data_IF_109863994747
#
_entry.id   IF_109863994747
#
_cell.length_a   1.000
_cell.length_b   1.000
_cell.length_c   1.000
_cell.angle_alpha   90.00
_cell.angle_beta   90.00
_cell.angle_gamma   90.00
#
_symmetry.space_group_name_H-M   'P 1'
#
loop_
_entity.id
_entity.type
_entity.pdbx_description
1 polymer ?
#
# COMPACT_ATOMS: atom_id res chain seq x y z
N UNK A 1 -2.41 19.78 51.47
CA UNK A 1 -3.49 19.62 50.15
C UNK A 1 -2.44 19.70 49.28
N UNK A 2 -1.64 19.32 48.72
CA UNK A 2 -0.55 19.55 47.07
C UNK A 2 -0.82 19.91 46.23
N UNK A 3 -1.87 21.71 45.89
CA UNK A 3 -2.35 21.66 44.56
C UNK A 3 -1.04 21.84 43.76
N UNK A 4 -0.66 21.30 42.80
CA UNK A 4 0.25 21.48 41.67
C UNK A 4 -0.38 22.00 41.03
N UNK A 5 -0.37 23.00 41.17
CA UNK A 5 -0.35 24.13 39.41
C UNK A 5 0.23 23.39 38.29
N UNK A 6 -0.27 24.03 37.18
CA UNK A 6 0.16 23.90 35.92
C UNK A 6 1.61 24.62 35.57
N UNK A 7 2.40 23.68 35.41
CA UNK A 7 3.74 23.92 35.63
C UNK A 7 4.58 24.86 34.40
N UNK A 8 4.13 25.80 34.42
CA UNK A 8 4.72 26.95 33.58
C UNK A 8 6.43 27.35 33.32
N UNK A 9 7.25 26.49 34.13
CA UNK A 9 8.65 26.92 34.17
C UNK A 9 9.64 25.49 33.66
N UNK A 10 9.25 24.67 33.50
CA UNK A 10 10.13 23.62 33.04
C UNK A 10 10.80 23.68 31.56
N UNK A 11 11.78 23.77 31.03
CA UNK A 11 12.31 23.53 29.87
C UNK A 11 11.74 22.59 28.95
N UNK A 12 10.51 23.34 27.95
CA UNK A 12 9.60 22.51 27.09
C UNK A 12 10.21 21.51 26.37
N UNK A 13 10.08 20.30 27.39
CA UNK A 13 10.53 19.36 26.38
C UNK A 13 9.91 19.48 24.96
N UNK A 14 10.89 18.32 23.67
CA UNK A 14 10.11 18.59 22.60
C UNK A 14 9.20 18.51 22.15
N UNK A 15 8.34 19.43 22.07
CA UNK A 15 6.91 18.22 21.69
C UNK A 15 6.68 17.43 20.46
N UNK A 16 6.75 16.17 20.88
CA UNK A 16 6.36 14.62 20.25
C UNK A 16 5.38 15.56 19.23
N UNK A 17 5.05 15.05 17.67
CA UNK A 17 4.38 15.45 16.54
C UNK A 17 2.85 14.65 16.97
N UNK A 18 1.64 15.11 16.43
CA UNK A 18 0.31 13.43 16.24
C UNK A 18 1.27 12.78 15.62
N UNK A 19 1.86 13.19 14.23
CA UNK A 19 1.99 11.74 13.73
C UNK A 19 2.82 11.08 14.62
N UNK A 20 3.93 10.87 15.09
CA UNK A 20 4.52 10.54 15.91
C UNK A 20 4.44 9.60 17.39
N UNK A 21 3.11 10.38 17.79
CA UNK A 21 2.35 9.52 18.44
C UNK A 21 1.30 8.71 17.87
N UNK A 22 1.32 8.68 16.96
CA UNK A 22 -0.13 7.66 16.63
C UNK A 22 0.50 6.50 15.45
N UNK A 23 2.10 6.78 15.14
CA UNK A 23 2.46 5.57 15.22
C UNK A 23 2.71 6.41 13.10
N UNK A 24 2.22 7.63 12.70
CA UNK A 24 2.04 7.34 11.23
C UNK A 24 3.03 8.55 10.49
N UNK A 25 3.50 7.90 9.48
CA UNK A 25 4.11 8.79 8.27
C UNK A 25 3.29 9.49 7.92
N UNK A 26 1.65 9.41 7.56
CA UNK A 26 1.15 11.10 7.36
C UNK A 26 1.19 11.85 8.40
N UNK A 27 1.15 13.39 7.54
CA UNK A 27 0.84 14.10 8.66
C UNK A 27 -0.35 14.79 8.93
N UNK A 28 -0.75 13.66 10.41
CA UNK A 28 -2.05 14.38 11.02
C UNK A 28 -2.20 15.93 11.12
N UNK A 29 -1.31 16.69 11.41
CA UNK A 29 -1.23 18.20 11.58
C UNK A 29 -2.03 18.92 10.91
N UNK A 30 -1.40 18.26 9.27
CA UNK A 30 -1.68 18.71 7.65
C UNK A 30 -2.83 18.43 7.91
N UNK A 31 -3.99 17.43 7.94
CA UNK A 31 -4.85 16.46 7.55
C UNK A 31 -6.13 17.13 8.16
N UNK A 32 -5.56 17.76 9.85
CA UNK A 32 -6.48 18.37 10.52
C UNK A 32 -7.23 20.05 10.01
N UNK A 33 -5.62 20.35 9.60
CA UNK A 33 -5.74 22.00 9.33
C UNK A 33 -6.63 22.19 7.93
N UNK A 34 -6.44 20.72 6.79
CA UNK A 34 -7.27 20.63 5.36
C UNK A 34 -8.44 19.92 6.03
N UNK A 35 -9.08 19.56 6.68
CA UNK A 35 -10.58 19.05 7.29
C UNK A 35 -11.36 20.20 7.84
N UNK A 36 -10.34 21.40 8.81
CA UNK A 36 -10.95 22.69 8.72
C UNK A 36 -11.13 23.93 8.06
N UNK A 37 -10.63 23.57 6.88
CA UNK A 37 -10.49 24.84 5.82
C UNK A 37 -11.63 24.20 4.71
N UNK A 38 -11.51 22.77 4.24
CA UNK A 38 -12.87 22.30 3.58
C UNK A 38 -14.21 22.28 4.23
N UNK A 39 -14.66 23.08 5.49
CA UNK A 39 -16.23 23.16 5.89
C UNK A 39 -16.55 21.91 5.62
N UNK A 40 -16.67 20.84 5.67
CA UNK A 40 -17.11 19.75 5.98
C UNK A 40 -18.05 19.92 7.14
N UNK A 41 -17.68 20.33 8.01
CA UNK A 41 -18.63 20.33 9.46
C UNK A 41 -17.61 21.43 10.52
N UNK A 42 -18.96 22.16 11.09
CA UNK A 42 -18.50 23.44 12.67
C UNK A 42 -17.20 23.06 13.43
N UNK A 43 -17.46 21.41 13.42
CA UNK A 43 -16.20 20.73 14.32
C UNK A 43 -15.64 19.46 13.84
N UNK A 44 -14.70 19.92 14.57
CA UNK A 44 -13.87 18.19 13.93
C UNK A 44 -13.30 17.44 14.97
N UNK A 45 -13.52 16.78 15.38
CA UNK A 45 -13.52 16.15 16.64
C UNK A 45 -11.18 15.34 16.09
N UNK A 46 -10.93 15.46 17.79
CA UNK A 46 -9.32 15.02 17.68
C UNK A 46 -8.93 13.96 17.45
N UNK A 47 -9.75 12.93 17.16
CA UNK A 47 -9.91 11.73 16.23
C UNK A 47 -9.61 11.09 15.01
N UNK A 48 -10.52 12.00 14.31
CA UNK A 48 -10.93 12.52 12.60
C UNK A 48 -9.31 12.59 11.58
N UNK A 49 -8.49 13.59 12.24
CA UNK A 49 -7.47 13.72 11.33
C UNK A 49 -6.58 12.23 11.94
N UNK A 50 -6.72 12.28 12.72
CA UNK A 50 -5.93 10.55 12.92
C UNK A 50 -6.21 9.67 12.14
N UNK A 51 -7.50 9.29 12.05
CA UNK A 51 -8.06 8.21 11.36
C UNK A 51 -8.03 8.35 9.82
N UNK A 52 -8.31 9.59 9.34
CA UNK A 52 -8.04 9.61 8.25
C UNK A 52 -6.69 9.71 7.52
N UNK A 53 -5.54 10.12 8.55
CA UNK A 53 -4.32 9.97 8.07
C UNK A 53 -3.97 8.64 7.72
N UNK A 54 -4.22 7.81 8.49
CA UNK A 54 -3.57 6.64 8.89
C UNK A 54 -5.04 5.61 7.25
N UNK A 55 -5.76 5.89 7.16
CA UNK A 55 -6.06 5.48 5.78
C UNK A 55 -5.65 5.76 4.59
N UNK A 56 -5.30 7.14 4.03
CA UNK A 56 -4.67 7.99 3.39
C UNK A 56 -3.26 6.99 3.27
N UNK A 57 -2.44 6.82 4.83
CA UNK A 57 -0.93 6.06 4.73
C UNK A 57 -1.25 4.67 4.09
N UNK A 58 -2.45 4.26 4.44
CA UNK A 58 -2.55 2.63 4.22
C UNK A 58 -2.74 2.35 2.79
N UNK A 59 -4.15 3.55 1.93
CA UNK A 59 -4.26 3.43 0.52
C UNK A 59 -3.06 3.68 0.20
N UNK A 60 -2.16 4.49 0.38
CA UNK A 60 -0.79 4.79 0.09
C UNK A 60 0.07 3.82 -0.44
N UNK A 61 0.37 3.36 0.44
CA UNK A 61 1.44 1.88 0.72
C UNK A 61 0.92 0.76 0.12
N UNK A 62 -0.44 0.79 -0.29
CA UNK A 62 -0.91 -0.55 -0.87
C UNK A 62 -0.93 -0.05 -2.58
N UNK A 63 -0.68 1.17 -3.31
CA UNK A 63 -0.83 1.38 -4.18
C UNK A 63 1.07 1.29 -4.66
N UNK A 64 1.67 1.79 -3.73
CA UNK A 64 2.70 1.86 -3.78
C UNK A 64 3.63 0.38 -4.18
N UNK A 65 3.07 -0.06 -3.22
CA UNK A 65 3.71 -1.96 -2.76
C UNK A 65 3.23 -3.15 -4.45
N UNK A 66 2.04 -2.50 -5.04
CA UNK A 66 1.70 -3.11 -6.32
C UNK A 66 2.14 -2.49 -7.51
N UNK A 67 2.73 -1.28 -7.33
CA UNK A 67 2.89 -0.14 -8.37
C UNK A 67 4.50 -0.83 -8.57
N UNK A 68 5.13 -1.10 -7.43
CA UNK A 68 6.56 -1.66 -6.97
C UNK A 68 6.88 -3.00 -7.50
N UNK A 69 6.17 -4.09 -7.48
CA UNK A 69 5.61 -5.07 -8.01
C UNK A 69 5.47 -4.86 -9.44
N UNK A 70 4.74 -4.43 -9.97
CA UNK A 70 4.49 -3.42 -11.75
C UNK A 70 5.92 -3.03 -11.96
N UNK A 71 7.26 -2.27 -11.30
CA UNK A 71 7.98 -1.91 -11.75
C UNK A 71 9.50 -2.68 -11.91
N UNK A 72 9.04 -3.72 -10.90
CA UNK A 72 9.96 -5.04 -10.96
C UNK A 72 9.93 -6.01 -12.15
N UNK A 73 8.51 -6.61 -12.70
CA UNK A 73 8.14 -7.23 -13.25
C UNK A 73 8.38 -6.80 -14.89
N UNK A 74 8.72 -5.12 -14.87
CA UNK A 74 9.22 -4.24 -16.00
C UNK A 74 10.82 -4.14 -15.89
N UNK A 75 11.50 -4.94 -15.20
CA UNK A 75 12.70 -4.97 -14.58
C UNK A 75 13.21 -3.82 -14.72
N UNK A 76 12.50 -2.46 -13.93
CA UNK A 76 12.66 -1.53 -13.49
C UNK A 76 12.54 -1.10 -12.28
N UNK A 77 13.66 -0.38 -11.60
CA UNK A 77 13.70 -0.10 -10.13
C UNK A 77 12.95 1.51 -9.60
N UNK A 78 12.76 2.17 -10.64
CA UNK A 78 11.31 3.47 -10.96
C UNK A 78 9.96 3.02 -11.05
N UNK A 79 9.26 3.75 -9.87
CA UNK A 79 8.11 3.89 -10.92
C UNK A 79 7.85 4.64 -11.01
N UNK A 80 7.09 4.81 -12.35
CA UNK A 80 6.54 5.87 -13.56
C UNK A 80 4.87 5.37 -13.05
N UNK A 81 4.17 6.79 -14.32
CA UNK A 81 2.66 6.25 -14.73
C UNK A 81 2.46 5.51 -14.82
N UNK A 82 3.16 4.36 -16.00
CA UNK A 82 2.50 2.86 -16.64
C UNK A 82 2.47 2.08 -15.37
N UNK A 83 3.48 2.34 -14.15
CA UNK A 83 2.89 1.06 -13.34
C UNK A 83 2.10 1.13 -12.33
N UNK A 84 2.04 2.45 -12.05
CA UNK A 84 0.40 2.59 -11.62
C UNK A 84 -1.12 2.76 -12.24
N UNK A 85 -0.98 2.61 -13.49
CA UNK A 85 -1.92 2.30 -13.91
C UNK A 85 -2.21 0.88 -14.34
N UNK A 86 -0.94 0.02 -14.34
CA UNK A 86 -1.09 -1.25 -14.44
C UNK A 86 -1.16 -2.30 -12.71
N UNK A 87 -1.09 -1.62 -11.77
CA UNK A 87 -1.10 -1.79 -10.53
C UNK A 87 -2.22 -1.47 -10.20
N UNK A 88 -3.19 -0.22 -10.54
CA UNK A 88 -4.52 0.25 -10.12
C UNK A 88 -5.66 -0.20 -11.16
N UNK A 89 -5.07 -1.13 -12.10
CA UNK A 89 -6.02 -1.44 -13.30
C UNK A 89 -6.03 -3.04 -13.25
N UNK A 90 -5.25 -3.49 -12.46
CA UNK A 90 -5.21 -5.49 -12.75
C UNK A 90 -5.62 -5.88 -10.94
N UNK A 91 -6.04 -4.90 -10.08
CA UNK A 91 -6.57 -4.75 -8.69
C UNK A 91 -7.90 -4.17 -8.60
N UNK A 92 -8.88 -5.30 -8.40
CA UNK A 92 -10.24 -5.12 -8.32
C UNK A 92 -10.82 -4.38 -7.52
N UNK A 93 -10.48 -3.96 -6.17
CA UNK A 93 -10.85 -3.16 -5.42
C UNK A 93 -10.05 -1.19 -5.63
N UNK A 94 -8.97 -1.50 -6.17
CA UNK A 94 -8.54 -0.16 -6.87
C UNK A 94 -8.85 0.48 -7.75
N UNK A 95 -9.45 -0.63 -8.94
CA UNK A 95 -9.81 -0.27 -10.42
C UNK A 95 -11.26 0.10 -9.93
N UNK A 96 -12.09 -0.28 -8.88
CA UNK A 96 -13.60 0.27 -8.60
C UNK A 96 -13.48 1.24 -8.01
N UNK A 97 -11.97 1.53 -6.86
CA UNK A 97 -12.32 2.88 -6.12
C UNK A 97 -11.95 3.76 -7.41
N UNK A 98 -11.10 3.62 -8.09
CA UNK A 98 -10.29 4.90 -8.94
C UNK A 98 -10.84 4.41 -10.52
N UNK A 99 -12.33 4.24 -10.52
CA UNK A 99 -13.02 4.15 -12.01
C UNK A 99 -13.06 4.96 -12.81
N UNK A 100 -13.12 6.05 -12.66
CA UNK A 100 -13.40 7.98 -13.11
C UNK A 100 -12.29 8.50 -12.85
N UNK A 101 -10.76 8.10 -12.41
CA UNK A 101 -10.01 8.53 -12.59
C UNK A 101 -8.96 8.43 -14.17
N UNK A 102 -8.35 9.72 -14.19
CA UNK A 102 -7.27 8.88 -15.57
C UNK A 102 -6.20 9.23 -14.88
N UNK A 103 -5.32 8.52 -15.03
CA UNK A 103 -3.76 8.65 -14.94
C UNK A 103 -2.98 9.02 -16.16
N UNK A 104 -2.41 10.16 -16.15
CA UNK A 104 -1.84 10.95 -16.92
C UNK A 104 -0.66 9.79 -16.81
N UNK A 105 -0.13 9.82 -18.79
CA UNK A 105 0.89 8.95 -18.43
C UNK A 105 0.90 7.71 -18.16
N UNK A 106 -0.18 7.11 -17.98
CA UNK A 106 -1.06 5.38 -17.52
C UNK A 106 -0.79 4.86 -19.14
N UNK A 107 -1.00 4.76 -19.92
CA UNK A 107 -1.72 3.87 -21.06
C UNK A 107 -2.85 3.31 -20.69
N UNK A 108 -3.13 1.98 -21.33
CA UNK A 108 -3.67 1.10 -20.93
C UNK A 108 -3.71 -0.44 -20.88
N UNK A 109 -4.41 -1.10 -20.18
CA UNK A 109 -4.18 -2.79 -19.63
C UNK A 109 -3.64 -2.99 -21.20
N UNK A 110 -2.52 -4.22 -22.01
CA UNK A 110 -2.80 -5.08 -22.90
C UNK A 110 -3.55 -6.00 -23.06
N UNK A 111 -4.83 -5.81 -23.81
CA UNK A 111 -6.13 -6.41 -24.21
C UNK A 111 -6.75 -6.28 -25.87
N UNK A 112 -6.41 -7.72 -26.46
CA UNK A 112 -6.83 -8.03 -27.72
C UNK A 112 -8.31 -8.44 -27.60
N UNK A 113 -9.20 -7.67 -28.80
CA UNK A 113 -10.40 -9.06 -28.29
C UNK A 113 -10.38 -9.98 -29.47
N UNK A 114 -10.71 -11.12 -28.69
CA UNK A 114 -10.30 -12.74 -29.78
C UNK A 114 -10.75 -12.58 -30.86
N UNK A 115 -11.62 -11.74 -31.41
CA UNK A 115 -11.85 -11.66 -32.46
C UNK A 115 -10.83 -11.01 -34.09
N UNK A 116 -10.32 -10.34 -33.27
CA UNK A 116 -8.96 -9.68 -33.94
C UNK A 116 -7.93 -9.82 -33.77
N UNK A 117 -7.68 -11.36 -33.65
CA UNK A 117 -6.78 -12.58 -33.59
C UNK A 117 -6.88 -13.25 -34.90
N UNK A 118 -5.65 -13.11 -35.86
CA UNK A 118 -5.41 -13.80 -36.44
C UNK A 118 -5.65 -15.54 -36.48
N UNK A 119 -6.90 -15.54 -37.53
CA UNK A 119 -7.69 -17.27 -37.65
C UNK A 119 -5.96 -17.86 -37.67
N UNK A 120 -6.27 -19.24 -36.50
CA UNK A 120 -4.75 -19.86 -36.80
C UNK A 120 -5.10 -20.89 -38.27
N UNK A 121 -4.59 -20.12 -39.42
CA UNK A 121 -4.04 -21.56 -40.29
C UNK A 121 -3.42 -22.55 -39.28
N UNK A 122 -3.62 -23.79 -39.39
CA UNK A 122 -2.82 -24.60 -39.30
C UNK A 122 -1.17 -24.49 -40.21
N UNK A 123 -0.20 -23.91 -38.96
CA UNK A 123 1.21 -23.75 -39.99
C UNK A 123 2.00 -25.20 -39.03
N UNK A 124 2.25 -26.19 -40.37
CA UNK A 124 2.75 -27.09 -39.82
C UNK A 124 4.52 -27.18 -38.47
N UNK A 125 3.83 -27.90 -37.48
CA UNK A 125 4.25 -27.45 -35.93
C UNK A 125 5.81 -28.60 -36.49
N UNK A 126 6.63 -27.80 -36.33
CA UNK A 126 8.11 -27.78 -36.93
C UNK A 126 8.77 -28.46 -35.29
N UNK A 127 8.76 -29.82 -35.00
CA UNK A 127 8.89 -30.40 -33.69
C UNK A 127 10.42 -29.91 -33.61
N UNK A 128 11.00 -28.80 -32.63
CA UNK A 128 11.85 -28.40 -31.87
C UNK A 128 11.99 -29.85 -30.70
N UNK A 129 12.55 -30.86 -30.64
CA UNK A 129 12.29 -31.69 -29.30
C UNK A 129 12.94 -31.26 -28.44
N UNK A 130 12.26 -31.19 -27.58
CA UNK A 130 12.32 -30.55 -25.89
C UNK A 130 12.71 -31.63 -25.28
N UNK A 131 14.23 -31.86 -25.08
CA UNK A 131 14.59 -32.99 -24.17
C UNK A 131 13.94 -32.62 -22.69
N UNK A 132 13.41 -33.47 -22.59
CA UNK A 132 13.08 -33.82 -21.29
C UNK A 132 14.15 -33.98 -19.95
N UNK A 133 13.58 -32.59 -19.47
CA UNK A 133 14.65 -32.81 -18.18
C UNK A 133 13.21 -32.88 -17.09
N UNK A 134 13.09 -34.16 -16.58
CA UNK A 134 12.40 -34.79 -15.08
C UNK A 134 13.68 -34.23 -14.40
N UNK A 135 13.05 -33.35 -13.85
CA UNK A 135 13.75 -32.14 -12.17
C UNK A 135 13.19 -33.23 -10.85
N UNK A 136 13.58 -33.80 -10.05
CA UNK A 136 13.47 -34.40 -9.36
C UNK A 136 13.19 -33.51 -8.67
N UNK A 137 12.25 -33.91 -7.45
CA UNK A 137 11.81 -32.54 -6.65
C UNK A 137 12.63 -32.86 -4.82
N UNK A 138 13.76 -32.26 -4.93
CA UNK A 138 13.95 -32.16 -3.66
C UNK A 138 13.51 -31.77 -2.89
N UNK A 139 12.98 -31.66 -1.31
CA UNK A 139 12.29 -31.17 -0.72
C UNK A 139 13.54 -30.16 0.28
N UNK A 140 14.38 -30.68 0.21
CA UNK A 140 15.47 -29.84 0.86
C UNK A 140 15.79 -28.92 0.16
N UNK A 141 15.71 -28.17 -0.75
CA UNK A 141 16.25 -26.82 -1.61
C UNK A 141 15.07 -25.62 -1.63
N UNK A 142 13.91 -26.67 -1.37
CA UNK A 142 12.79 -25.33 -1.02
C UNK A 142 13.09 -24.60 0.40
N UNK A 143 13.62 -25.46 1.48
CA UNK A 143 13.33 -24.69 2.82
C UNK A 143 14.52 -23.73 2.81
N UNK A 144 15.77 -24.24 2.18
CA UNK A 144 16.95 -23.51 2.15
C UNK A 144 16.65 -21.51 1.18
N UNK A 145 16.07 -21.68 0.29
CA UNK A 145 15.50 -21.05 -0.53
C UNK A 145 14.66 -19.59 0.64
N UNK A 146 13.79 -20.53 0.96
CA UNK A 146 12.70 -19.78 1.84
C UNK A 146 13.24 -18.82 2.79
N UNK A 147 14.42 -20.08 3.92
CA UNK A 147 15.43 -19.47 4.77
C UNK A 147 16.39 -18.06 4.34
N UNK A 148 17.16 -17.94 3.27
CA UNK A 148 17.40 -17.22 2.23
C UNK A 148 16.86 -15.84 2.55
N UNK A 149 15.38 -16.18 1.43
CA UNK A 149 14.61 -15.09 1.80
C UNK A 149 14.24 -14.27 3.12
N UNK A 150 13.83 -15.25 3.90
CA UNK A 150 13.82 -14.91 5.48
C UNK A 150 14.90 -13.85 6.25
N UNK A 151 15.96 -14.23 5.55
CA UNK A 151 17.25 -13.62 5.83
C UNK A 151 17.33 -12.08 5.38
N UNK A 152 17.29 -12.14 4.34
CA UNK A 152 17.50 -10.92 3.53
C UNK A 152 16.51 -9.37 3.42
N UNK A 153 14.98 -10.20 4.18
CA UNK A 153 13.50 -9.14 4.49
C UNK A 153 13.44 -8.59 5.44
N UNK A 154 14.04 -9.16 6.61
CA UNK A 154 13.97 -9.08 8.02
C UNK A 154 13.74 -7.70 8.92
N UNK A 155 12.27 -6.87 8.46
CA UNK A 155 11.96 -6.01 9.26
C UNK A 155 10.60 -5.57 9.02
N UNK A 156 10.12 -5.61 7.81
CA UNK A 156 9.49 -4.56 7.59
C UNK A 156 7.17 -5.30 7.76
N UNK A 157 7.56 -6.75 8.22
CA UNK A 157 6.02 -7.45 8.03
C UNK A 157 5.39 -7.18 9.26
N UNK A 158 6.25 -6.62 10.49
CA UNK A 158 5.65 -6.39 12.18
C UNK A 158 5.13 -4.60 11.94
N UNK A 159 5.45 -4.12 10.75
CA UNK A 159 4.92 -2.89 11.07
C UNK A 159 3.76 -3.08 9.95
N UNK A 160 3.27 -3.75 9.40
CA UNK A 160 2.15 -4.00 8.76
C UNK A 160 0.98 -4.90 9.65
N UNK A 161 1.45 -5.57 9.75
CA UNK A 161 0.47 -6.33 11.01
C UNK A 161 0.08 -5.33 12.51
N UNK A 162 1.07 -4.38 12.76
CA UNK A 162 0.47 -3.54 13.72
C UNK A 162 -0.25 -2.19 13.07
N UNK A 163 -0.24 -2.28 11.70
CA UNK A 163 -1.47 -1.10 11.03
C UNK A 163 -2.79 -1.75 10.68
N UNK A 164 -3.01 -2.96 10.67
CA UNK A 164 -4.13 -4.07 10.68
C UNK A 164 -4.79 -3.62 12.23
N UNK A 165 -4.11 -3.96 13.43
CA UNK A 165 -4.51 -3.65 14.82
C UNK A 165 -4.86 -1.93 15.33
N UNK A 166 -4.13 -1.14 14.83
CA UNK A 166 -4.63 0.68 14.80
C UNK A 166 -5.77 0.30 14.17
N UNK A 167 -5.99 0.05 13.27
CA UNK A 167 -7.23 0.28 12.23
C UNK A 167 -8.20 -0.36 12.94
N UNK A 168 -8.23 -1.40 13.28
CA UNK A 168 -9.45 -2.16 14.35
C UNK A 168 -9.80 -1.81 16.08
N UNK A 169 -8.19 -1.21 16.46
CA UNK A 169 -8.53 -0.79 17.46
C UNK A 169 -9.47 0.93 18.13
N UNK A 170 -9.21 1.59 16.62
CA UNK A 170 -9.75 2.95 16.69
C UNK A 170 -11.69 2.85 15.97
N UNK A 171 -12.15 1.92 15.98
CA UNK A 171 -13.44 1.56 15.82
C UNK A 171 -14.36 0.71 16.55
N UNK A 172 -13.88 0.78 17.81
CA UNK A 172 -14.28 0.39 19.15
C UNK A 172 -14.33 1.67 20.09
N UNK A 173 -13.53 3.18 19.96
CA UNK A 173 -13.28 3.98 20.88
C UNK A 173 -14.78 5.51 20.45
N UNK A 174 -15.90 4.60 18.90
CA UNK A 174 -16.83 5.51 18.87
C UNK A 174 -17.86 5.18 19.35
N UNK A 175 -18.52 3.84 20.37
CA UNK A 175 -19.58 3.58 20.82
C UNK A 175 -19.80 4.85 22.27
N UNK A 176 -19.07 5.45 22.86
CA UNK A 176 -19.31 5.90 24.17
C UNK A 176 -18.86 7.73 24.16
N UNK A 177 -19.87 8.66 23.31
CA UNK A 177 -19.85 9.83 23.59
C UNK A 177 -21.16 10.36 23.62
#
# INVERSE_FOLDING_TARGET
>A
MSGRGKSTGKTRAKAKSRSSRAGLQFPVGRVHRHLRKGNYAERIGAGAPVYLAAVLEYLSAEILELAGNAARDNKKSRIIPRHLQLAIRNDEELNKLLGGVTIAQGGVLPNIQAVLLPKKTQGKATQTFRKSASVIHDPRVAAETVDKFKLEFGSDLEVMEGYRDVIRNLGSLSVHG
#
